data_IF_808799836736
#
_entry.id   IF_808799836736
#
_cell.length_a   1.000
_cell.length_b   1.000
_cell.length_c   1.000
_cell.angle_alpha   90.00
_cell.angle_beta   90.00
_cell.angle_gamma   90.00
#
_symmetry.space_group_name_H-M   'P 1'
#
loop_
_entity.id
_entity.type
_entity.pdbx_description
1 polymer ?
#
# COMPACT_ATOMS: atom_id res chain seq x y z
N UNK A 1 -54.81 -27.68 -11.77
CA UNK A 1 -53.94 -28.06 -12.38
C UNK A 1 -52.80 -26.75 -12.54
N UNK A 2 -51.34 -26.57 -12.24
CA UNK A 2 -50.46 -26.24 -12.43
C UNK A 2 -50.39 -25.88 -14.00
N UNK A 3 -49.87 -24.49 -14.57
CA UNK A 3 -49.67 -24.87 -15.75
C UNK A 3 -48.47 -24.65 -16.04
N UNK A 4 -47.74 -25.34 -16.78
CA UNK A 4 -45.90 -25.69 -16.91
C UNK A 4 -46.02 -24.25 -17.11
N UNK A 5 -44.55 -24.03 -16.22
CA UNK A 5 -44.24 -22.56 -16.27
C UNK A 5 -42.78 -22.97 -17.63
N UNK A 6 -42.15 -21.86 -18.72
CA UNK A 6 -41.38 -22.26 -19.01
C UNK A 6 -40.18 -21.63 -18.72
N UNK A 7 -38.98 -21.75 -19.34
CA UNK A 7 -37.55 -21.07 -18.83
C UNK A 7 -37.64 -19.71 -19.52
N UNK A 8 -38.54 -19.64 -20.46
CA UNK A 8 -38.31 -18.12 -21.08
C UNK A 8 -38.82 -16.98 -20.52
N UNK A 9 -39.41 -17.29 -19.15
CA UNK A 9 -40.07 -16.20 -18.27
C UNK A 9 -38.92 -15.75 -17.78
N UNK A 10 -37.45 -15.99 -17.63
CA UNK A 10 -36.27 -15.99 -16.47
C UNK A 10 -35.90 -14.25 -17.54
N UNK A 11 -35.80 -14.11 -18.47
CA UNK A 11 -35.64 -13.12 -19.07
C UNK A 11 -36.43 -11.80 -19.36
N UNK A 12 -37.54 -12.35 -19.23
CA UNK A 12 -38.77 -11.24 -19.85
C UNK A 12 -38.96 -9.87 -18.30
N UNK A 13 -38.66 -9.23 -18.91
CA UNK A 13 -38.96 -7.60 -18.86
C UNK A 13 -40.25 -7.42 -17.78
N UNK A 14 -40.84 -7.14 -16.94
CA UNK A 14 -42.27 -6.48 -16.75
C UNK A 14 -42.43 -5.19 -16.11
N UNK A 15 -43.70 -5.12 -15.90
CA UNK A 15 -43.97 -4.05 -15.47
C UNK A 15 -44.10 -4.07 -13.92
N UNK A 16 -43.31 -4.01 -12.68
CA UNK A 16 -44.02 -3.37 -11.27
C UNK A 16 -44.46 -2.42 -11.22
N UNK A 17 -45.72 -2.24 -10.10
CA UNK A 17 -46.14 -1.11 -9.76
C UNK A 17 -45.86 -1.42 -8.32
N UNK A 18 -45.35 -0.45 -7.78
CA UNK A 18 -45.07 -0.11 -6.48
C UNK A 18 -45.07 1.44 -5.79
N UNK A 19 -45.98 0.94 -4.61
CA UNK A 19 -46.31 2.51 -4.07
C UNK A 19 -46.46 3.81 -4.97
N UNK A 20 -46.95 3.32 -5.98
CA UNK A 20 -47.07 4.32 -7.10
C UNK A 20 -45.64 4.93 -7.79
N UNK A 21 -44.87 3.84 -7.78
CA UNK A 21 -43.90 4.21 -8.21
C UNK A 21 -44.08 2.60 -9.66
N UNK A 22 -43.32 2.86 -11.01
CA UNK A 22 -43.21 2.12 -12.22
C UNK A 22 -42.08 1.70 -12.14
N UNK A 23 -42.04 0.28 -12.05
CA UNK A 23 -40.13 -0.14 -12.37
C UNK A 23 -40.50 -1.48 -13.53
N UNK A 24 -39.12 -1.38 -13.98
CA UNK A 24 -39.19 -2.69 -15.10
C UNK A 24 -38.31 -3.52 -13.84
N UNK A 25 -38.99 -4.54 -14.12
CA UNK A 25 -38.92 -6.03 -12.94
C UNK A 25 -38.40 -7.02 -13.63
N UNK A 26 -37.18 -7.50 -13.61
CA UNK A 26 -36.66 -8.78 -14.29
C UNK A 26 -37.20 -9.92 -13.07
N UNK A 27 -37.86 -11.19 -12.90
CA UNK A 27 -37.51 -11.94 -12.25
C UNK A 27 -37.34 -13.35 -11.89
N UNK A 28 -35.90 -13.40 -12.08
CA UNK A 28 -35.37 -14.67 -12.05
C UNK A 28 -35.56 -15.65 -11.03
N UNK A 29 -35.60 -16.98 -11.24
CA UNK A 29 -36.03 -17.91 -10.36
C UNK A 29 -34.35 -18.31 -9.24
N UNK A 30 -34.31 -18.49 -8.11
CA UNK A 30 -32.87 -18.25 -7.48
C UNK A 30 -33.48 -19.38 -6.51
N UNK A 31 -32.62 -20.44 -6.40
CA UNK A 31 -32.68 -21.59 -5.63
C UNK A 31 -32.30 -21.08 -4.37
N UNK A 32 -33.04 -21.01 -3.01
CA UNK A 32 -32.46 -20.62 -1.93
C UNK A 32 -31.30 -21.86 -1.41
N UNK A 33 -30.11 -21.47 -1.09
CA UNK A 33 -28.87 -22.55 -0.80
C UNK A 33 -29.23 -22.84 0.62
N UNK A 34 -29.95 -21.94 1.15
CA UNK A 34 -30.00 -22.42 2.90
C UNK A 34 -30.89 -23.25 2.86
N UNK A 35 -32.00 -23.76 2.17
CA UNK A 35 -33.42 -24.09 2.60
C UNK A 35 -33.83 -25.36 1.09
N UNK A 36 -33.10 -25.04 0.00
CA UNK A 36 -33.23 -26.02 -0.86
C UNK A 36 -34.49 -25.27 -1.77
N UNK A 37 -35.68 -24.39 -1.58
CA UNK A 37 -36.32 -23.61 -1.72
C UNK A 37 -36.28 -23.06 -2.97
N UNK A 38 -37.33 -22.89 -4.36
CA UNK A 38 -36.98 -22.32 -5.31
C UNK A 38 -37.96 -21.01 -5.07
N UNK A 39 -37.32 -19.42 -5.29
CA UNK A 39 -38.00 -18.69 -4.63
C UNK A 39 -37.65 -17.25 -6.18
N UNK A 40 -38.70 -16.55 -6.39
CA UNK A 40 -38.60 -15.69 -7.41
C UNK A 40 -37.88 -14.07 -7.26
N UNK A 41 -36.74 -13.72 -7.39
CA UNK A 41 -36.76 -12.81 -6.89
C UNK A 41 -36.68 -11.39 -7.78
N UNK A 42 -36.97 -10.31 -7.44
CA UNK A 42 -37.37 -9.38 -8.18
C UNK A 42 -36.07 -8.08 -8.33
N UNK A 43 -35.49 -8.03 -9.52
CA UNK A 43 -34.57 -7.00 -9.82
C UNK A 43 -34.95 -5.94 -10.41
N UNK A 44 -35.19 -4.97 -10.25
CA UNK A 44 -35.70 -3.77 -10.67
C UNK A 44 -34.21 -3.07 -11.73
N UNK A 45 -34.68 -3.51 -12.51
CA UNK A 45 -33.57 -2.69 -13.75
C UNK A 45 -33.54 -1.67 -14.53
N UNK A 46 -34.47 -0.68 -13.91
CA UNK A 46 -34.64 0.66 -14.03
C UNK A 46 -36.26 1.18 -13.75
N UNK A 47 -36.76 2.28 -14.03
CA UNK A 47 -38.08 3.14 -14.26
C UNK A 47 -39.00 2.94 -15.50
N UNK A 48 -40.02 3.01 -15.32
CA UNK A 48 -40.82 3.95 -16.78
C UNK A 48 -41.60 4.94 -16.65
N UNK A 49 -41.81 5.54 -17.35
CA UNK A 49 -42.90 6.69 -17.37
C UNK A 49 -44.25 5.62 -17.72
N UNK A 50 -44.94 7.16 -17.45
CA UNK A 50 -46.49 7.11 -17.53
C UNK A 50 -46.47 7.00 -19.06
N UNK A 51 -45.48 7.40 -19.98
CA UNK A 51 -45.84 6.85 -21.04
C UNK A 51 -44.98 5.68 -21.67
N UNK A 52 -45.10 5.11 -20.98
CA UNK A 52 -44.12 3.68 -21.44
C UNK A 52 -42.83 3.53 -21.79
N UNK A 53 -41.88 5.00 -21.25
CA UNK A 53 -40.58 5.10 -21.34
C UNK A 53 -39.73 4.36 -20.02
N UNK A 54 -38.51 3.52 -21.03
CA UNK A 54 -38.21 2.84 -20.07
C UNK A 54 -36.55 3.93 -19.81
N UNK A 55 -36.71 3.82 -18.35
CA UNK A 55 -35.32 4.71 -18.05
C UNK A 55 -34.45 3.74 -17.11
N UNK A 56 -33.34 3.34 -17.84
CA UNK A 56 -32.33 2.44 -17.46
C UNK A 56 -32.18 2.50 -15.65
N UNK A 57 -32.02 1.79 -15.01
CA UNK A 57 -31.36 1.64 -13.60
C UNK A 57 -30.03 1.24 -13.32
N UNK A 58 -29.46 1.02 -12.52
CA UNK A 58 -28.02 0.80 -11.79
C UNK A 58 -27.95 -0.87 -12.33
N UNK A 59 -28.90 -1.70 -12.28
CA UNK A 59 -29.07 -3.01 -12.23
C UNK A 59 -29.18 -3.58 -13.88
N UNK A 60 -29.65 -2.63 -14.45
CA UNK A 60 -29.23 -2.82 -16.11
C UNK A 60 -28.09 -2.32 -16.60
N UNK A 61 -27.61 -1.14 -15.86
CA UNK A 61 -25.95 -1.16 -16.43
C UNK A 61 -24.68 -1.72 -15.88
N UNK A 62 -25.13 -2.17 -14.76
CA UNK A 62 -24.09 -2.94 -14.50
C UNK A 62 -24.16 -4.64 -14.90
N UNK A 63 -25.37 -4.89 -15.14
CA UNK A 63 -25.29 -6.42 -15.71
C UNK A 63 -24.42 -6.92 -16.90
N UNK A 64 -23.68 -7.94 -16.89
CA UNK A 64 -23.20 -8.57 -17.94
C UNK A 64 -23.60 -8.19 -19.57
N UNK A 65 -23.12 -7.80 -20.83
CA UNK A 65 -23.45 -7.41 -21.55
C UNK A 65 -23.90 -8.64 -22.65
N UNK A 66 -23.85 -9.94 -22.41
CA UNK A 66 -24.81 -11.17 -22.76
C UNK A 66 -25.53 -11.28 -21.87
N UNK A 67 -25.71 -10.92 -20.63
CA UNK A 67 -27.18 -11.22 -20.33
C UNK A 67 -28.30 -9.94 -20.02
N UNK A 68 -27.59 -8.96 -20.67
CA UNK A 68 -28.71 -7.38 -21.75
C UNK A 68 -29.50 -7.90 -22.74
N UNK A 69 -28.29 -8.94 -23.64
CA UNK A 69 -28.82 -9.10 -24.70
C UNK A 69 -29.95 -10.28 -24.78
N UNK A 70 -30.03 -10.68 -23.73
CA UNK A 70 -30.77 -11.20 -23.40
C UNK A 70 -32.50 -11.28 -22.82
N UNK A 71 -32.72 -9.93 -22.36
CA UNK A 71 -33.97 -9.49 -22.06
C UNK A 71 -34.18 -9.02 -23.46
N UNK A 72 -35.55 -9.50 -22.72
CA UNK A 72 -37.01 -9.36 -23.72
C UNK A 72 -38.12 -8.30 -23.06
N UNK A 73 -37.89 -7.10 -23.95
CA UNK A 73 -38.90 -6.04 -23.33
C UNK A 73 -40.23 -5.97 -23.99
N UNK A 74 -41.50 -5.64 -22.66
CA UNK A 74 -42.87 -5.26 -23.34
C UNK A 74 -43.11 -4.73 -25.09
N UNK A 75 -43.69 -5.20 -25.87
CA UNK A 75 -43.45 -4.78 -26.87
C UNK A 75 -44.46 -3.14 -26.59
N UNK A 76 -44.04 -1.96 -27.41
CA UNK A 76 -44.59 -0.57 -27.48
C UNK A 76 -43.99 -0.23 -26.24
N UNK A 77 -43.05 -0.66 -25.52
CA UNK A 77 -41.78 0.70 -24.57
C UNK A 77 -41.34 1.72 -25.77
N UNK A 78 -41.01 2.63 -25.33
CA UNK A 78 -40.02 3.10 -25.57
C UNK A 78 -38.74 3.25 -24.83
N UNK A 79 -37.69 2.56 -25.45
CA UNK A 79 -36.60 2.16 -25.26
C UNK A 79 -35.26 3.39 -25.81
N UNK A 80 -35.61 4.89 -25.93
CA UNK A 80 -35.29 6.04 -26.46
C UNK A 80 -33.92 6.26 -25.79
N UNK A 81 -34.25 6.26 -24.59
CA UNK A 81 -33.42 6.29 -23.52
C UNK A 81 -31.94 5.41 -23.52
N UNK A 82 -32.11 4.22 -24.15
CA UNK A 82 -30.85 3.18 -24.53
C UNK A 82 -30.27 3.94 -25.36
N UNK A 83 -30.74 4.65 -26.65
CA UNK A 83 -29.86 5.26 -27.18
C UNK A 83 -29.20 6.65 -26.91
N UNK A 84 -29.99 7.16 -25.79
CA UNK A 84 -29.17 9.02 -24.84
C UNK A 84 -28.41 8.08 -23.83
N UNK A 85 -28.62 6.98 -23.26
CA UNK A 85 -27.43 6.37 -22.19
C UNK A 85 -25.81 6.90 -22.80
N UNK A 86 -25.43 7.31 -21.95
CA UNK A 86 -23.68 7.97 -21.88
C UNK A 86 -22.97 6.64 -22.76
N UNK A 87 -23.15 5.67 -22.62
CA UNK A 87 -22.39 4.48 -23.26
C UNK A 87 -22.97 4.76 -25.38
N UNK A 88 -24.04 5.90 -25.79
CA UNK A 88 -23.72 6.04 -27.58
C UNK A 88 -23.59 7.70 -27.19
N UNK A 89 -23.25 8.46 -26.04
CA UNK A 89 -23.15 9.74 -26.14
C UNK A 89 -21.32 9.52 -26.43
N UNK A 90 -20.61 10.10 -27.47
CA UNK A 90 -19.29 10.00 -27.74
C UNK A 90 -18.72 11.23 -26.55
N UNK A 91 -17.61 10.55 -25.36
CA UNK A 91 -16.65 11.67 -25.04
C UNK A 91 -16.21 12.74 -25.86
N UNK A 92 -15.84 13.70 -25.45
CA UNK A 92 -15.60 15.14 -25.69
C UNK A 92 -16.12 16.28 -26.01
N UNK A 93 -15.73 17.79 -26.22
CA UNK A 93 -16.32 18.66 -27.33
C UNK A 93 -17.12 18.57 -27.99
N UNK A 94 -18.26 19.62 -27.85
CA UNK A 94 -19.73 19.23 -29.12
C UNK A 94 -18.07 19.41 -30.48
N UNK A 95 -18.58 18.58 -31.65
CA UNK A 95 -18.26 18.66 -32.87
C UNK A 95 -17.66 19.96 -33.38
N UNK A 96 -16.45 20.74 -33.77
CA UNK A 96 -16.14 22.10 -34.03
C UNK A 96 -15.71 21.53 -35.85
N UNK A 97 -16.16 22.21 -36.73
CA UNK A 97 -16.16 21.96 -37.59
C UNK A 97 -14.74 22.95 -38.29
N UNK A 98 -14.12 23.12 -37.81
CA UNK A 98 -12.84 23.85 -38.21
C UNK A 98 -11.60 22.66 -38.61
N UNK A 99 -10.65 23.39 -39.56
CA UNK A 99 -10.10 22.61 -40.14
C UNK A 99 -8.26 22.25 -38.97
N UNK A 100 -8.66 22.66 -38.07
CA UNK A 100 -7.62 22.74 -37.02
C UNK A 100 -8.23 22.38 -35.56
N UNK A 101 -8.49 20.73 -35.13
CA UNK A 101 -8.72 20.20 -34.24
C UNK A 101 -7.86 20.01 -33.14
N UNK A 102 -8.35 20.65 -31.45
CA UNK A 102 -7.87 20.37 -30.06
C UNK A 102 -8.55 19.41 -29.48
N UNK A 103 -7.99 17.77 -29.38
CA UNK A 103 -8.60 16.44 -29.15
C UNK A 103 -8.84 16.57 -27.43
N UNK A 104 -7.74 17.60 -26.81
CA UNK A 104 -7.55 17.56 -25.48
C UNK A 104 -7.13 16.20 -25.13
N UNK A 105 -6.56 15.75 -25.79
CA UNK A 105 -6.24 13.49 -25.14
C UNK A 105 -4.81 13.39 -24.98
N UNK A 106 -3.61 14.63 -25.16
CA UNK A 106 -2.11 13.98 -25.16
C UNK A 106 -1.88 13.36 -23.77
N UNK A 107 -2.48 14.17 -22.75
CA UNK A 107 -2.55 13.79 -21.20
C UNK A 107 -2.84 12.49 -20.87
N UNK A 108 -4.09 12.11 -21.34
CA UNK A 108 -4.83 10.78 -21.25
C UNK A 108 -4.09 9.99 -22.34
N UNK A 109 -4.18 9.71 -23.55
CA UNK A 109 -2.94 9.38 -24.06
C UNK A 109 -1.75 8.70 -23.87
N UNK A 110 -1.41 9.67 -22.89
CA UNK A 110 0.25 9.13 -22.30
C UNK A 110 0.04 8.28 -21.41
N UNK A 111 -0.95 8.27 -20.49
CA UNK A 111 -1.57 7.66 -19.57
C UNK A 111 -2.09 6.06 -19.67
N UNK A 112 -2.70 6.21 -21.26
CA UNK A 112 -3.31 4.86 -22.06
C UNK A 112 -1.46 3.91 -22.51
N UNK A 113 -1.06 4.97 -22.77
CA UNK A 113 0.58 4.33 -23.34
C UNK A 113 1.58 3.39 -22.44
N UNK A 114 1.05 4.54 -21.22
CA UNK A 114 1.84 3.79 -19.61
C UNK A 114 1.50 2.25 -19.77
N UNK A 115 -0.28 2.39 -19.90
CA UNK A 115 -0.70 1.31 -19.26
C UNK A 115 -1.03 0.03 -20.29
N UNK A 116 -0.74 0.47 -21.90
CA UNK A 116 -0.39 -0.81 -22.58
C UNK A 116 0.86 -1.33 -22.46
N UNK A 117 1.82 -0.65 -21.82
CA UNK A 117 3.51 -0.35 -21.68
C UNK A 117 3.29 -1.92 -20.68
N UNK A 118 3.09 -1.57 -19.29
CA UNK A 118 2.41 -1.89 -18.01
C UNK A 118 1.71 -2.92 -17.82
N UNK A 119 0.92 -3.01 -19.34
CA UNK A 119 -0.16 -3.87 -19.37
C UNK A 119 -1.07 -4.27 -18.63
N UNK A 120 -1.55 -3.13 -17.24
CA UNK A 120 -2.28 -3.22 -16.87
C UNK A 120 -3.42 -3.15 -17.16
N UNK A 121 -3.94 -2.55 -18.17
CA UNK A 121 -5.75 -2.78 -19.14
C UNK A 121 -5.79 -4.21 -19.52
N UNK A 122 -4.69 -4.86 -19.70
CA UNK A 122 -5.04 -6.29 -20.01
C UNK A 122 -5.45 -7.21 -18.74
N UNK A 123 -4.13 -7.04 -17.74
CA UNK A 123 -4.48 -7.46 -16.97
C UNK A 123 -6.08 -7.57 -16.29
N UNK A 124 -6.65 -5.82 -15.77
CA UNK A 124 -7.64 -5.29 -15.77
C UNK A 124 -8.85 -6.13 -16.43
N UNK A 125 -8.79 -6.37 -17.77
CA UNK A 125 -9.88 -6.88 -18.58
C UNK A 125 -9.52 -8.76 -18.40
N UNK A 126 -8.79 -8.96 -17.58
CA UNK A 126 -8.65 -10.55 -17.70
C UNK A 126 -9.39 -10.27 -16.32
N UNK A 127 -9.14 -10.05 -15.44
CA UNK A 127 -9.70 -10.03 -13.52
C UNK A 127 -10.95 -9.34 -13.86
N UNK A 128 -11.66 -8.74 -14.87
CA UNK A 128 -13.08 -8.41 -15.25
C UNK A 128 -13.80 -8.94 -16.21
N UNK A 129 -13.31 -10.05 -16.56
CA UNK A 129 -14.13 -11.01 -17.49
C UNK A 129 -14.12 -10.48 -19.12
N UNK A 130 -13.23 -9.76 -19.03
CA UNK A 130 -13.43 -9.14 -20.53
C UNK A 130 -14.56 -7.68 -20.74
N UNK A 131 -14.74 -7.22 -19.14
CA UNK A 131 -16.01 -6.34 -19.10
C UNK A 131 -14.76 -5.08 -19.19
N UNK A 132 -14.95 -4.45 -20.61
CA UNK A 132 -13.73 -3.18 -20.94
C UNK A 132 -14.64 -2.23 -20.47
N UNK A 133 -15.88 -2.16 -20.08
CA UNK A 133 -16.94 -0.69 -19.64
C UNK A 133 -16.12 -0.19 -18.61
N UNK A 134 -16.03 -1.53 -17.48
CA UNK A 134 -15.93 -1.26 -15.92
C UNK A 134 -14.35 -1.07 -15.88
N UNK A 135 -13.34 -1.63 -16.92
CA UNK A 135 -11.84 -1.01 -17.26
C UNK A 135 -11.83 -0.14 -17.33
N UNK A 136 -12.25 0.70 -18.28
CA UNK A 136 -12.75 1.96 -18.96
C UNK A 136 -12.94 2.84 -17.88
N UNK A 137 -13.74 2.55 -17.14
CA UNK A 137 -14.27 3.68 -15.68
C UNK A 137 -13.27 3.76 -14.37
N UNK A 138 -12.73 2.16 -14.41
CA UNK A 138 -11.34 2.27 -13.58
C UNK A 138 -10.14 2.97 -14.00
N UNK A 139 -10.33 2.80 -15.00
CA UNK A 139 -9.15 3.89 -15.96
C UNK A 139 -8.85 4.83 -15.86
N UNK A 140 -10.29 5.90 -15.86
CA UNK A 140 -10.76 6.83 -16.09
C UNK A 140 -10.59 7.30 -14.79
N UNK A 141 -10.86 6.85 -13.23
CA UNK A 141 -11.00 7.30 -12.28
C UNK A 141 -9.35 6.87 -11.77
N UNK A 142 -8.78 6.39 -12.36
CA UNK A 142 -7.20 6.06 -12.08
C UNK A 142 -6.53 7.10 -12.28
N UNK A 143 -6.68 7.75 -13.60
CA UNK A 143 -5.99 8.72 -14.12
C UNK A 143 -6.10 9.84 -13.76
N UNK A 144 -7.73 10.48 -13.29
CA UNK A 144 -8.05 11.42 -13.37
C UNK A 144 -7.42 12.61 -12.11
N UNK A 145 -7.30 12.03 -11.08
CA UNK A 145 -6.14 12.46 -9.81
C UNK A 145 -4.86 12.92 -10.50
N UNK A 146 -4.23 11.79 -11.10
CA UNK A 146 -2.59 12.94 -11.83
C UNK A 146 -2.97 13.21 -12.72
N UNK A 147 -3.89 13.62 -13.26
CA UNK A 147 -3.99 14.47 -14.68
C UNK A 147 -4.93 15.85 -14.19
N UNK A 148 -5.38 15.98 -13.35
CA UNK A 148 -6.67 17.26 -12.86
C UNK A 148 -5.99 17.73 -11.48
N UNK A 149 -5.70 17.18 -11.02
CA UNK A 149 -5.37 17.71 -9.31
C UNK A 149 -6.58 17.46 -8.91
N UNK A 150 -7.79 17.56 -9.32
CA UNK A 150 -9.09 17.54 -8.87
C UNK A 150 -9.63 16.67 -7.95
N UNK A 151 -10.39 16.54 -6.86
CA UNK A 151 -11.31 15.69 -6.46
C UNK A 151 -12.27 14.94 -7.09
N UNK A 152 -12.61 13.24 -6.86
CA UNK A 152 -13.39 12.96 -7.55
C UNK A 152 -14.73 13.41 -7.60
N UNK A 153 -15.18 14.48 -6.68
CA UNK A 153 -16.94 15.40 -6.90
C UNK A 153 -16.49 16.02 -8.30
N UNK A 154 -15.75 16.09 -8.83
CA UNK A 154 -15.51 17.09 -10.18
C UNK A 154 -14.92 16.13 -11.58
N UNK A 155 -15.00 15.25 -10.97
CA UNK A 155 -14.97 14.26 -12.05
C UNK A 155 -16.10 14.02 -13.49
N UNK A 156 -17.17 14.00 -12.94
CA UNK A 156 -18.47 14.35 -13.92
C UNK A 156 -18.40 15.12 -14.64
N UNK A 157 -17.43 16.20 -13.97
CA UNK A 157 -17.53 17.80 -15.21
C UNK A 157 -16.52 17.97 -16.04
N UNK A 158 -15.21 17.29 -15.49
CA UNK A 158 -14.02 16.85 -15.92
C UNK A 158 -14.16 16.11 -17.43
N UNK A 159 -14.76 15.04 -17.64
CA UNK A 159 -15.07 14.19 -18.26
C UNK A 159 -16.12 14.90 -19.84
N UNK A 160 -16.79 15.97 -19.68
CA UNK A 160 -17.80 16.69 -20.42
C UNK A 160 -16.60 17.16 -21.43
N UNK A 161 -15.18 17.86 -21.07
CA UNK A 161 -14.02 18.30 -22.11
C UNK A 161 -13.37 17.47 -22.10
N UNK A 162 -13.04 17.23 -21.38
CA UNK A 162 -11.48 15.83 -21.38
C UNK A 162 -11.67 14.57 -21.71
N UNK A 163 -11.39 13.92 -23.15
CA UNK A 163 -11.75 12.40 -23.45
C UNK A 163 -11.07 11.67 -22.76
N UNK A 164 -11.85 10.56 -21.72
CA UNK A 164 -11.35 9.99 -21.15
C UNK A 164 -11.53 8.33 -21.75
N UNK A 165 -11.23 7.28 -21.28
CA UNK A 165 -11.48 5.76 -21.49
C UNK A 165 -12.76 5.70 -21.69
N UNK A 166 -13.71 5.91 -20.07
CA UNK A 166 -14.87 5.82 -19.83
C UNK A 166 -15.63 6.86 -20.99
N UNK A 167 -16.16 6.51 -21.89
CA UNK A 167 -17.64 7.13 -22.52
C UNK A 167 -18.83 7.85 -21.79
N UNK A 168 -18.55 7.41 -20.90
CA UNK A 168 -20.06 7.81 -19.58
C UNK A 168 -19.69 8.66 -18.91
N UNK A 169 -20.53 9.59 -18.41
CA UNK A 169 -19.69 10.77 -17.42
C UNK A 169 -19.93 9.96 -15.95
N UNK A 170 -19.16 9.81 -15.24
CA UNK A 170 -19.13 9.24 -13.75
C UNK A 170 -19.56 10.02 -12.43
N UNK A 171 -20.79 9.71 -12.12
CA UNK A 171 -21.37 10.61 -10.88
C UNK A 171 -20.47 10.13 -9.87
N UNK A 172 -20.43 10.81 -8.78
CA UNK A 172 -19.72 10.59 -7.26
C UNK A 172 -20.85 9.35 -6.47
N UNK A 173 -22.11 9.15 -7.34
CA UNK A 173 -22.81 8.18 -7.09
C UNK A 173 -22.36 6.74 -7.77
N UNK A 174 -21.84 6.97 -8.80
CA UNK A 174 -21.17 5.57 -9.91
C UNK A 174 -19.84 5.16 -9.14
N UNK A 175 -19.36 6.33 -8.78
CA UNK A 175 -17.66 5.93 -8.26
C UNK A 175 -17.94 4.86 -7.00
N UNK A 176 -19.10 5.61 -5.97
CA UNK A 176 -19.44 5.00 -4.97
C UNK A 176 -19.41 2.92 -5.12
N UNK A 177 -20.54 3.03 -6.23
CA UNK A 177 -21.04 1.62 -6.55
C UNK A 177 -19.96 0.97 -7.14
N UNK A 178 -18.99 1.17 -7.97
CA UNK A 178 -17.69 1.02 -8.89
C UNK A 178 -16.79 0.60 -7.73
N UNK A 179 -16.41 1.27 -6.44
CA UNK A 179 -15.39 0.50 -5.76
C UNK A 179 -16.25 -0.43 -5.06
N UNK A 180 -17.40 -0.06 -4.64
CA UNK A 180 -17.88 -1.46 -3.67
C UNK A 180 -18.04 -2.04 -4.61
N UNK A 181 -18.04 -2.54 -5.96
CA UNK A 181 -18.08 -3.94 -6.54
C UNK A 181 -17.13 -4.41 -6.79
N UNK A 182 -15.84 -3.69 -6.86
CA UNK A 182 -14.12 -4.37 -6.60
C UNK A 182 -14.00 -4.85 -5.34
N UNK A 183 -14.43 -6.49 -5.57
CA UNK A 183 -13.79 -7.30 -4.32
C UNK A 183 -12.20 -7.71 -4.02
N UNK A 184 -12.35 -8.34 -3.09
CA UNK A 184 -10.48 -8.68 -2.51
C UNK A 184 -10.34 -9.88 -3.40
N UNK A 185 -11.17 -10.74 -3.94
CA UNK A 185 -11.10 -11.41 -5.04
C UNK A 185 -10.52 -10.87 -6.68
N UNK A 186 -10.88 -9.87 -6.83
CA UNK A 186 -10.30 -8.77 -7.89
C UNK A 186 -9.34 -8.62 -7.74
N UNK A 187 -9.03 -7.95 -6.33
CA UNK A 187 -7.46 -7.17 -6.06
C UNK A 187 -6.57 -8.91 -6.10
N UNK A 188 -6.63 -9.52 -5.80
CA UNK A 188 -5.53 -10.87 -5.23
C UNK A 188 -5.51 -11.22 -6.60
N UNK A 189 -6.82 -11.28 -7.75
CA UNK A 189 -6.70 -11.85 -8.99
C UNK A 189 -5.71 -10.16 -9.73
N UNK A 190 -5.87 -9.53 -9.62
CA UNK A 190 -4.76 -8.82 -10.41
C UNK A 190 -3.45 -8.90 -9.43
N UNK A 191 -2.93 -9.10 -8.66
CA UNK A 191 -1.62 -9.61 -8.01
C UNK A 191 -1.16 -10.46 -8.39
N UNK A 192 -1.81 -11.83 -8.68
CA UNK A 192 -1.38 -12.86 -9.29
C UNK A 192 -1.01 -12.65 -11.16
N UNK A 193 -1.70 -12.30 -11.78
CA UNK A 193 -1.51 -11.68 -12.95
C UNK A 193 0.28 -10.82 -12.70
N UNK A 194 0.04 -9.76 -11.99
CA UNK A 194 1.14 -9.49 -11.84
C UNK A 194 2.55 -9.95 -11.62
N UNK A 195 2.45 -10.80 -10.66
CA UNK A 195 3.57 -11.98 -10.00
C UNK A 195 4.10 -12.99 -11.15
N UNK A 196 3.00 -12.96 -12.15
CA UNK A 196 3.51 -13.58 -13.50
C UNK A 196 4.60 -13.12 -14.48
N UNK A 197 4.29 -11.85 -14.10
CA UNK A 197 5.02 -10.96 -15.14
C UNK A 197 6.49 -10.52 -14.31
N UNK A 198 6.62 -10.87 -12.70
CA UNK A 198 8.18 -10.29 -12.30
C UNK A 198 9.17 -11.87 -12.94
N UNK A 199 10.57 -10.94 -12.83
CA UNK A 199 11.33 -11.98 -13.00
C UNK A 199 11.73 -12.70 -12.13
N UNK A 200 12.82 -13.85 -12.78
CA UNK A 200 12.96 -14.05 -11.80
C UNK A 200 14.09 -13.78 -10.37
N UNK A 201 14.39 -13.65 -9.27
CA UNK A 201 15.32 -12.65 -8.43
C UNK A 201 14.77 -11.47 -8.37
N UNK A 202 13.82 -11.20 -8.98
CA UNK A 202 13.80 -9.28 -9.32
C UNK A 202 14.07 -8.93 -7.82
N UNK A 203 15.02 -7.74 -7.48
CA UNK A 203 14.58 -6.95 -6.14
C UNK A 203 13.62 -6.03 -6.49
N UNK A 204 12.83 -6.12 -5.51
CA UNK A 204 11.68 -6.10 -4.69
C UNK A 204 11.57 -4.63 -3.31
N UNK A 205 11.41 -4.11 -3.49
CA UNK A 205 11.50 -2.53 -2.42
C UNK A 205 10.43 -2.60 -1.64
N UNK A 206 10.35 -2.60 -0.26
CA UNK A 206 9.42 -2.51 0.62
C UNK A 206 9.51 -1.03 0.71
N UNK A 207 8.26 -0.30 0.73
CA UNK A 207 8.30 1.56 1.16
C UNK A 207 6.75 1.75 2.06
N UNK A 208 6.81 2.37 3.02
CA UNK A 208 5.78 2.85 3.40
C UNK A 208 5.66 4.14 3.41
N UNK A 209 4.16 5.32 3.74
CA UNK A 209 4.57 6.40 3.97
C UNK A 209 2.94 6.19 4.61
N UNK A 210 2.67 7.48 5.19
CA UNK A 210 0.94 7.84 5.80
C UNK A 210 0.27 8.94 5.50
N UNK A 211 -0.70 8.90 5.50
CA UNK A 211 -1.64 10.11 4.81
C UNK A 211 -2.20 10.04 6.21
N UNK A 212 -1.82 11.52 6.41
CA UNK A 212 -2.86 12.52 7.36
C UNK A 212 -4.56 12.33 7.17
N UNK A 213 -5.21 12.42 7.59
CA UNK A 213 -6.72 12.13 7.28
C UNK A 213 -7.56 13.51 9.09
N UNK A 214 -8.19 14.03 8.50
CA UNK A 214 -8.91 14.95 9.28
C UNK A 214 -10.20 14.37 9.32
N UNK A 215 -10.88 13.48 9.05
CA UNK A 215 -11.92 12.14 9.37
C UNK A 215 -11.64 11.13 10.16
N UNK A 216 -12.99 10.50 10.59
CA UNK A 216 -13.07 9.61 11.75
C UNK A 216 -13.94 8.56 11.40
N UNK A 217 -13.92 8.44 9.81
CA UNK A 217 -14.89 7.22 9.81
C UNK A 217 -14.48 6.00 9.11
N UNK A 218 -13.22 6.08 9.01
CA UNK A 218 -12.26 4.46 8.72
C UNK A 218 -11.78 4.25 10.59
N UNK A 219 -11.99 2.99 10.50
CA UNK A 219 -11.37 2.55 11.84
C UNK A 219 -9.97 2.48 11.69
N UNK A 220 -9.15 2.72 10.97
CA UNK A 220 -7.76 2.20 10.45
C UNK A 220 -7.06 3.86 10.94
N UNK A 221 -7.78 4.88 10.94
CA UNK A 221 -7.09 6.39 11.04
C UNK A 221 -6.76 6.58 12.59
N UNK A 222 -5.75 6.05 13.66
CA UNK A 222 -5.22 6.01 14.45
C UNK A 222 -4.39 7.32 14.24
N UNK A 223 -3.80 7.58 15.78
CA UNK A 223 -2.48 8.55 16.11
C UNK A 223 -1.24 7.47 15.79
N UNK A 224 -0.38 7.92 15.22
CA UNK A 224 0.75 7.06 14.49
C UNK A 224 1.75 8.47 14.87
N UNK A 225 3.19 7.64 14.25
CA UNK A 225 4.07 8.43 13.77
C UNK A 225 4.21 8.85 12.56
N UNK A 226 3.60 10.23 12.67
CA UNK A 226 3.82 10.50 11.33
C UNK A 226 5.00 11.48 10.69
N UNK A 227 5.53 11.34 9.33
CA UNK A 227 7.14 11.48 8.94
C UNK A 227 6.86 12.91 9.00
N UNK A 228 6.29 13.55 8.34
CA UNK A 228 5.90 15.08 8.59
C UNK A 228 5.79 15.86 9.86
N UNK A 229 5.86 15.21 10.94
CA UNK A 229 5.08 15.60 12.43
C UNK A 229 3.97 16.52 12.28
N UNK A 230 2.98 16.17 11.29
CA UNK A 230 1.89 16.64 11.50
C UNK A 230 0.69 16.52 12.52
N UNK A 231 0.09 17.01 13.38
CA UNK A 231 -0.62 16.48 14.62
C UNK A 231 -1.55 16.22 13.84
N UNK A 232 -1.80 15.32 13.02
CA UNK A 232 -3.06 14.50 12.77
C UNK A 232 -3.03 13.18 12.55
N UNK A 233 -4.19 12.52 13.31
CA UNK A 233 -4.40 10.98 12.54
C UNK A 233 -4.24 10.54 11.42
N UNK A 234 -3.68 9.11 11.55
CA UNK A 234 -3.39 8.87 9.77
C UNK A 234 -3.81 7.10 9.82
N UNK A 235 -3.64 6.90 8.39
CA UNK A 235 -3.09 5.59 7.58
C UNK A 235 -2.09 5.22 7.58
N UNK A 236 -1.16 4.40 7.53
CA UNK A 236 -0.21 3.84 6.64
C UNK A 236 -0.43 2.81 5.51
N UNK A 237 0.46 3.30 4.23
CA UNK A 237 0.20 2.72 3.04
C UNK A 237 1.11 2.51 2.61
N UNK A 238 1.40 0.77 2.66
CA UNK A 238 2.58 0.24 2.14
C UNK A 238 2.45 -0.27 0.39
N UNK A 239 3.62 0.26 0.08
CA UNK A 239 3.58 -0.06 -1.60
C UNK A 239 5.14 -1.23 -1.71
N UNK A 240 5.12 -2.82 -2.33
CA UNK A 240 6.22 -3.21 -2.52
C UNK A 240 6.43 -3.12 -4.33
N UNK A 241 7.48 -2.90 -4.63
CA UNK A 241 7.83 -2.37 -5.97
C UNK A 241 8.63 -2.84 -6.55
N UNK A 242 9.03 -3.05 -8.14
CA UNK A 242 10.10 -3.89 -8.57
C UNK A 242 11.41 -2.54 -8.65
N UNK A 243 12.48 -2.88 -8.17
CA UNK A 243 13.68 -2.11 -8.36
C UNK A 243 14.06 -1.79 -10.32
N UNK A 244 14.29 -2.78 -10.93
CA UNK A 244 14.37 -2.71 -12.84
C UNK A 244 14.17 -1.85 -13.49
N UNK A 245 12.10 -2.23 -12.96
CA UNK A 245 11.10 -1.16 -13.84
C UNK A 245 10.47 -0.46 -13.30
N UNK A 246 10.53 -0.01 -11.83
CA UNK A 246 9.69 0.93 -11.22
C UNK A 246 8.10 0.16 -10.68
N UNK A 247 8.07 -0.92 -10.85
CA UNK A 247 6.78 -1.36 -11.63
C UNK A 247 5.66 -1.38 -9.58
N UNK A 248 4.91 -1.02 -9.26
CA UNK A 248 4.26 -1.41 -8.10
C UNK A 248 3.45 -3.25 -8.23
N UNK A 249 3.55 -3.64 -7.62
CA UNK A 249 3.35 -5.32 -7.47
C UNK A 249 2.54 -5.96 -6.23
N UNK A 250 2.08 -4.97 -5.16
CA UNK A 250 1.85 -4.76 -3.95
C UNK A 250 1.18 -3.75 -3.41
N UNK A 251 0.18 -3.66 -2.65
CA UNK A 251 0.16 -2.47 -1.80
C UNK A 251 -0.69 -3.10 -0.46
N UNK A 252 -0.91 -2.11 0.57
CA UNK A 252 -1.87 -2.33 1.70
C UNK A 252 -2.04 -1.28 2.61
N UNK A 253 -3.04 -0.69 2.69
CA UNK A 253 -3.41 -0.05 3.85
C UNK A 253 -3.24 -0.57 5.10
N UNK A 254 -2.62 -0.03 6.38
CA UNK A 254 -2.95 -0.43 7.68
C UNK A 254 -3.46 0.70 8.66
N UNK A 255 -3.51 0.25 9.71
CA UNK A 255 -3.96 1.39 10.94
C UNK A 255 -2.48 2.32 10.77
N UNK A 256 -2.88 3.73 11.51
CA UNK A 256 -1.62 4.33 11.29
C UNK A 256 -0.85 4.13 12.62
N UNK A 257 -1.07 3.37 13.72
CA UNK A 257 -0.33 3.45 14.99
C UNK A 257 0.61 1.89 14.64
N UNK A 258 0.23 1.46 13.99
CA UNK A 258 1.08 0.17 13.58
C UNK A 258 2.46 0.33 12.94
N UNK A 259 3.26 -0.18 13.42
CA UNK A 259 4.84 -0.40 13.41
C UNK A 259 5.04 -1.16 12.31
N UNK A 260 6.06 -0.22 11.45
CA UNK A 260 6.74 -1.33 9.84
C UNK A 260 7.12 -2.50 9.95
N UNK A 261 8.15 -2.89 10.97
CA UNK A 261 7.97 -4.07 11.49
C UNK A 261 7.11 -5.28 11.30
N UNK A 262 5.75 -4.51 12.29
CA UNK A 262 4.84 -5.56 12.42
C UNK A 262 3.86 -6.03 10.96
N UNK A 263 4.04 -5.08 10.09
CA UNK A 263 2.91 -5.16 9.20
C UNK A 263 3.91 -6.52 8.32
N UNK A 264 5.36 -6.41 8.01
CA UNK A 264 5.86 -7.29 7.23
C UNK A 264 5.58 -9.04 7.06
N UNK A 265 5.55 -9.38 8.24
CA UNK A 265 4.63 -10.76 8.03
C UNK A 265 3.56 -11.11 7.56
N UNK A 266 2.48 -9.72 7.49
CA UNK A 266 1.60 -9.61 6.88
C UNK A 266 1.72 -9.63 5.05
N UNK A 267 2.21 -8.56 4.86
CA UNK A 267 2.84 -8.50 3.54
C UNK A 267 3.55 -9.34 2.65
N UNK A 268 4.49 -10.26 3.10
CA UNK A 268 4.80 -11.53 3.12
C UNK A 268 3.97 -12.85 2.48
N UNK A 269 2.78 -12.95 3.70
CA UNK A 269 2.08 -13.74 3.39
C UNK A 269 1.00 -13.45 2.15
N UNK A 270 0.53 -12.38 2.87
CA UNK A 270 -0.19 -11.70 1.06
C UNK A 270 0.36 -11.89 -0.08
N UNK A 271 2.11 -11.56 -1.00
CA UNK A 271 3.04 -11.93 -1.46
C UNK A 271 3.01 -13.19 -1.64
N UNK A 272 2.97 -14.09 -0.90
CA UNK A 272 3.02 -15.48 -1.23
C UNK A 272 1.78 -16.18 -1.86
N UNK A 273 0.92 -15.57 -0.71
CA UNK A 273 -0.61 -15.98 -1.20
C UNK A 273 -1.06 -15.18 -2.77
N UNK A 274 -0.56 -14.56 -3.17
CA UNK A 274 -0.86 -14.05 -4.74
C UNK A 274 0.31 -14.53 -5.34
N UNK A 275 1.60 -15.34 -5.43
CA UNK A 275 2.21 -16.47 -6.33
C UNK A 275 3.33 -15.51 -6.61
N UNK A 276 3.99 -14.21 -5.83
CA UNK A 276 5.59 -14.13 -5.59
C UNK A 276 6.27 -15.04 -4.76
N UNK A 277 7.09 -15.91 -5.61
CA UNK A 277 7.51 -17.07 -4.95
C UNK A 277 8.63 -17.21 -4.80
N UNK A 278 9.32 -15.80 -5.68
CA UNK A 278 10.78 -15.94 -5.92
C UNK A 278 11.48 -14.45 -6.58
N UNK A 279 11.35 -13.85 -5.41
CA UNK A 279 11.93 -12.25 -5.78
C UNK A 279 13.04 -12.42 -4.69
N UNK A 280 13.61 -11.02 -4.30
CA UNK A 280 14.74 -10.42 -3.83
C UNK A 280 13.88 -9.56 -2.81
N UNK A 281 13.69 -9.63 -1.70
CA UNK A 281 12.81 -8.30 -0.45
C UNK A 281 14.74 -7.73 0.33
N UNK A 282 13.69 -6.19 -0.20
CA UNK A 282 14.65 -4.89 -0.27
C UNK A 282 13.89 -4.02 0.86
N UNK A 283 14.67 -3.71 2.23
CA UNK A 283 14.07 -2.91 3.58
C UNK A 283 14.96 -2.32 3.76
N UNK A 284 14.16 -1.23 4.28
CA UNK A 284 15.16 0.00 4.87
C UNK A 284 15.21 -0.43 6.28
N UNK A 285 15.97 0.40 7.39
CA UNK A 285 15.99 0.42 8.42
C UNK A 285 14.98 0.08 9.44
N UNK A 286 13.81 0.71 9.22
CA UNK A 286 12.26 0.60 9.90
C UNK A 286 11.92 -0.87 9.87
N UNK A 287 12.09 -1.62 8.88
CA UNK A 287 11.78 -3.22 8.76
C UNK A 287 12.68 -3.96 9.13
N UNK A 288 14.23 -3.76 9.52
CA UNK A 288 15.77 -4.03 10.02
C UNK A 288 15.77 -5.08 10.99
N UNK A 289 14.51 -5.93 11.76
CA UNK A 289 14.35 -6.67 12.80
C UNK A 289 14.87 -8.05 12.94
N UNK A 290 15.60 -8.77 14.06
CA UNK A 290 16.01 -9.74 14.16
C UNK A 290 14.70 -10.50 13.76
N UNK A 291 13.58 -10.19 14.60
CA UNK A 291 11.93 -11.25 14.05
C UNK A 291 11.81 -11.27 12.28
N UNK A 292 12.22 -10.38 11.37
CA UNK A 292 11.80 -10.39 10.12
C UNK A 292 13.19 -11.07 9.50
N UNK A 293 14.54 -11.33 10.02
CA UNK A 293 15.47 -11.85 9.40
C UNK A 293 15.21 -13.11 9.47
N UNK A 294 14.72 -13.69 10.74
CA UNK A 294 14.38 -15.51 11.23
C UNK A 294 13.14 -15.63 10.62
N UNK A 295 12.26 -14.68 10.24
CA UNK A 295 11.19 -15.01 9.17
C UNK A 295 11.42 -15.64 7.48
N UNK A 296 12.77 -14.53 7.34
CA UNK A 296 12.97 -14.43 5.95
C UNK A 296 14.05 -16.34 5.89
N UNK A 297 14.73 -16.15 6.66
CA UNK A 297 15.86 -17.84 6.76
C UNK A 297 14.39 -18.79 7.06
N UNK A 298 13.79 -18.75 7.74
CA UNK A 298 12.38 -20.12 7.90
C UNK A 298 11.27 -20.14 6.50
N UNK A 299 11.58 -19.05 5.67
CA UNK A 299 10.64 -19.14 4.36
C UNK A 299 12.00 -19.56 3.25
N UNK A 300 13.19 -19.17 2.91
CA UNK A 300 13.94 -19.47 2.76
C UNK A 300 13.93 -18.16 1.54
N UNK A 301 13.72 -16.59 1.62
CA UNK A 301 13.55 -15.41 1.76
C UNK A 301 15.03 -15.00 1.44
N UNK A 302 14.74 -14.79 -0.04
CA UNK A 302 16.35 -14.05 -0.39
C UNK A 302 15.84 -12.64 -0.08
N UNK A 303 17.27 -11.45 0.75
CA UNK A 303 16.84 -10.43 0.87
C UNK A 303 17.97 -9.12 1.49
N UNK A 304 17.66 -8.56 1.25
CA UNK A 304 18.82 -6.92 1.41
C UNK A 304 18.01 -6.29 2.96
N UNK A 305 18.46 -6.06 3.62
CA UNK A 305 18.30 -5.46 5.15
C UNK A 305 19.27 -5.10 5.60
N UNK A 306 18.56 -3.76 5.33
CA UNK A 306 19.48 -2.41 6.53
C UNK A 306 19.25 -2.61 8.21
N UNK A 307 19.93 -2.79 9.11
CA UNK A 307 19.66 -3.44 10.17
C UNK A 307 20.45 -2.20 10.96
N UNK A 308 19.89 -2.38 12.42
CA UNK A 308 20.34 -1.87 13.42
C UNK A 308 21.78 -2.16 13.85
N UNK A 309 22.42 -1.15 14.13
CA UNK A 309 24.44 -1.75 14.47
C UNK A 309 24.34 -2.22 15.98
N UNK A 310 22.78 -1.92 16.56
CA UNK A 310 22.98 -2.55 18.15
C UNK A 310 22.52 -3.90 18.41
N UNK A 311 22.00 -4.42 17.69
CA UNK A 311 21.82 -5.91 17.12
C UNK A 311 22.90 -6.42 17.65
N UNK A 312 22.50 -7.70 18.80
CA UNK A 312 24.64 -8.47 18.85
C UNK A 312 25.20 -9.02 17.89
N UNK A 313 24.61 -9.62 17.32
CA UNK A 313 25.40 -10.10 16.19
C UNK A 313 26.18 -9.26 15.31
N UNK A 314 25.67 -8.25 15.47
CA UNK A 314 26.43 -6.69 14.22
C UNK A 314 27.04 -5.92 15.05
N UNK A 315 26.61 -5.70 16.64
CA UNK A 315 27.96 -4.76 17.94
C UNK A 315 29.16 -5.86 18.27
N UNK A 316 28.71 -7.23 18.37
CA UNK A 316 30.06 -8.10 18.88
C UNK A 316 31.18 -8.18 17.61
N UNK A 317 30.75 -7.99 16.17
CA UNK A 317 31.41 -7.59 15.02
C UNK A 317 32.14 -6.17 14.90
N UNK A 318 31.45 -4.88 15.13
CA UNK A 318 32.02 -3.48 15.43
C UNK A 318 32.83 -3.90 16.77
N UNK A 319 32.69 -4.49 17.43
CA UNK A 319 32.87 -4.56 18.84
C UNK A 319 34.77 -5.50 18.66
N UNK A 320 34.95 -6.61 17.90
CA UNK A 320 36.07 -6.94 17.01
C UNK A 320 36.94 -6.38 16.73
N UNK A 321 36.47 -5.15 16.09
CA UNK A 321 37.33 -4.22 14.95
C UNK A 321 38.01 -3.24 16.68
N UNK A 322 37.84 -3.73 17.22
CA UNK A 322 38.59 -2.83 18.67
C UNK A 322 38.70 -1.24 18.26
N UNK A 323 39.64 0.09 19.24
CA UNK A 323 39.80 0.93 19.24
C UNK A 323 40.06 1.69 18.24
N UNK A 324 39.47 2.65 17.54
CA UNK A 324 40.10 3.35 16.73
C UNK A 324 39.71 5.22 16.33
N UNK A 325 41.00 5.90 16.26
CA UNK A 325 40.72 7.20 16.03
C UNK A 325 39.89 7.93 14.70
N UNK A 326 40.59 7.48 13.47
CA UNK A 326 39.88 8.14 11.96
C UNK A 326 39.17 7.12 11.27
N UNK A 327 39.34 5.72 11.44
CA UNK A 327 38.65 4.78 11.04
C UNK A 327 39.27 3.06 11.83
N UNK A 328 38.08 2.06 11.53
CA UNK A 328 39.06 0.89 12.14
C UNK A 328 39.92 0.26 11.19
N UNK A 329 40.71 -0.68 11.70
CA UNK A 329 41.76 -0.87 11.33
C UNK A 329 41.37 -3.20 9.99
N UNK A 330 41.40 -3.28 9.52
CA UNK A 330 41.39 -4.29 8.22
C UNK A 330 39.80 -4.19 7.77
N UNK A 331 38.77 -2.15 7.50
CA UNK A 331 38.18 -1.96 6.20
C UNK A 331 38.77 -2.01 5.37
N UNK A 332 38.54 -2.16 4.20
CA UNK A 332 38.87 -1.56 2.78
C UNK A 332 37.87 -0.44 2.25
N UNK A 333 38.08 0.27 1.57
CA UNK A 333 37.35 1.28 0.66
C UNK A 333 36.74 1.31 -0.40
N UNK A 334 35.70 1.38 -0.99
CA UNK A 334 34.91 1.20 -1.88
C UNK A 334 35.17 2.97 -2.99
N UNK A 335 35.70 2.94 -3.47
CA UNK A 335 35.47 4.57 -4.30
C UNK A 335 34.85 5.12 -4.78
N UNK A 336 33.82 4.70 -4.98
CA UNK A 336 32.53 5.12 -5.76
C UNK A 336 31.64 5.72 -4.71
N UNK A 337 31.69 4.69 -3.49
CA UNK A 337 30.22 5.57 -2.34
C UNK A 337 31.12 6.04 -1.30
N UNK A 338 32.95 6.13 -1.40
CA UNK A 338 33.37 6.44 -0.43
C UNK A 338 33.32 6.07 1.06
N UNK A 339 32.90 4.91 1.46
CA UNK A 339 32.58 4.43 2.12
C UNK A 339 33.77 2.79 3.11
N UNK A 340 34.20 3.32 3.80
CA UNK A 340 35.25 2.07 4.35
C UNK A 340 34.09 0.59 4.36
N UNK A 341 34.43 -0.30 4.15
CA UNK A 341 33.34 -1.69 4.20
C UNK A 341 34.74 -2.37 4.89
N UNK A 342 33.85 -3.38 5.67
CA UNK A 342 34.23 -5.13 6.12
C UNK A 342 33.09 -6.18 6.17
N UNK A 343 33.35 -7.15 4.79
CA UNK A 343 32.34 -8.29 4.85
C UNK A 343 32.07 -9.36 5.96
N UNK A 344 31.29 -10.18 6.13
CA UNK A 344 31.32 -10.61 6.87
C UNK A 344 30.68 -12.19 6.74
N UNK A 345 31.09 -13.11 6.32
CA UNK A 345 29.98 -14.38 6.13
C UNK A 345 29.62 -14.79 8.06
N UNK A 346 28.37 -14.97 7.89
CA UNK A 346 27.38 -15.02 9.02
C UNK A 346 27.14 -16.81 9.48
N UNK A 347 27.71 -17.13 9.95
CA UNK A 347 26.73 -18.32 10.59
C UNK A 347 25.68 -18.38 11.29
N UNK A 348 23.88 -17.73 10.99
CA UNK A 348 23.38 -18.04 12.20
C UNK A 348 22.21 -19.11 11.98
N UNK A 349 21.71 -19.54 12.74
CA UNK A 349 20.75 -20.45 13.13
C UNK A 349 19.61 -20.17 14.25
N UNK A 350 18.25 -20.08 13.36
CA UNK A 350 16.96 -19.85 13.91
C UNK A 350 16.86 -21.31 14.72
N UNK A 351 16.48 -20.83 16.08
CA UNK A 351 15.65 -21.89 16.72
C UNK A 351 13.74 -21.71 16.88
N UNK A 352 13.78 -22.58 16.52
CA UNK A 352 12.02 -22.90 16.75
C UNK A 352 11.81 -23.79 18.07
N UNK A 353 10.09 -23.65 18.28
CA UNK A 353 9.79 -24.29 19.14
C UNK A 353 10.26 -25.64 19.25
N UNK A 354 11.08 -26.38 20.00
CA UNK A 354 11.42 -27.72 20.27
C UNK A 354 13.05 -27.59 19.72
N UNK A 355 13.24 -29.24 19.22
CA UNK A 355 14.11 -29.42 18.50
C UNK A 355 14.58 -28.90 17.06
N UNK A 356 13.74 -27.92 16.46
CA UNK A 356 13.68 -27.34 15.07
C UNK A 356 14.47 -26.43 15.17
N UNK A 357 15.89 -26.43 14.24
CA UNK A 357 16.89 -25.95 13.79
C UNK A 357 16.84 -25.29 12.19
N UNK A 358 17.10 -24.22 11.53
CA UNK A 358 17.36 -23.92 10.36
C UNK A 358 18.40 -22.77 10.34
N UNK A 359 19.55 -23.19 9.83
CA UNK A 359 20.59 -22.80 9.33
C UNK A 359 20.31 -21.60 8.20
N UNK A 360 20.97 -20.51 8.50
CA UNK A 360 20.56 -19.53 7.33
C UNK A 360 21.78 -19.72 5.88
N UNK A 361 20.70 -19.59 4.72
CA UNK A 361 21.85 -20.01 3.39
C UNK A 361 21.96 -18.41 3.43
N UNK A 362 23.95 -18.32 3.31
CA UNK A 362 24.46 -17.42 2.70
C UNK A 362 24.27 -16.29 2.87
N UNK A 363 24.17 -15.84 4.43
CA UNK A 363 24.39 -15.03 5.71
C UNK A 363 25.28 -13.99 5.61
N UNK A 364 25.16 -12.80 4.75
CA UNK A 364 26.61 -11.97 5.04
C UNK A 364 26.25 -10.67 6.02
N UNK A 365 27.07 -10.21 6.37
CA UNK A 365 26.92 -9.06 7.08
C UNK A 365 27.53 -8.26 6.54
N UNK A 366 27.58 -7.12 5.66
CA UNK A 366 28.27 -5.94 5.16
C UNK A 366 27.95 -4.72 6.26
N UNK A 367 29.45 -4.37 6.33
CA UNK A 367 29.47 -3.56 7.36
C UNK A 367 30.04 -2.05 6.87
N UNK A 368 29.81 -1.35 6.89
CA UNK A 368 30.31 0.15 6.40
C UNK A 368 30.27 0.94 7.24
N UNK A 369 31.24 1.86 7.23
CA UNK A 369 32.09 2.71 7.86
C UNK A 369 32.10 4.57 7.06
N UNK A 370 31.54 5.72 7.44
CA UNK A 370 32.28 6.80 7.67
C UNK A 370 32.72 7.85 8.69
N UNK A 371 33.60 8.25 8.47
CA UNK A 371 34.59 9.15 9.34
C UNK A 371 33.71 10.51 10.14
N UNK A 372 33.15 10.85 8.73
CA UNK A 372 31.80 12.04 8.79
C UNK A 372 30.93 11.94 9.81
N UNK A 373 30.11 10.55 9.51
CA UNK A 373 29.15 10.49 10.05
C UNK A 373 29.37 9.83 11.31
N UNK A 374 30.02 10.08 11.63
CA UNK A 374 30.73 9.75 13.04
C UNK A 374 30.78 11.13 13.96
N UNK A 375 31.22 11.19 13.45
CA UNK A 375 31.60 12.78 13.90
C UNK A 375 30.53 14.04 14.13
N UNK A 376 29.66 14.17 12.95
CA UNK A 376 28.57 14.33 12.82
C UNK A 376 27.55 13.52 14.05
N UNK A 377 27.45 12.54 14.19
CA UNK A 377 26.76 11.87 15.34
C UNK A 377 26.91 12.19 16.62
N UNK A 378 28.76 12.18 16.67
CA UNK A 378 28.99 12.86 18.48
C UNK A 378 28.24 13.88 18.61
N UNK A 379 28.38 15.25 17.81
CA UNK A 379 28.04 16.26 18.23
C UNK A 379 26.30 16.29 18.37
N UNK A 380 25.80 15.69 17.41
CA UNK A 380 23.84 15.17 17.71
C UNK A 380 24.22 14.82 19.43
N UNK A 381 24.90 13.45 19.60
CA UNK A 381 24.76 12.99 21.15
C UNK A 381 25.08 14.06 22.25
N UNK A 382 26.53 14.83 21.96
CA UNK A 382 26.83 16.06 22.91
C UNK A 382 25.76 17.25 22.81
N UNK A 383 25.08 17.34 22.26
CA UNK A 383 24.06 18.24 21.72
C UNK A 383 22.74 17.97 22.74
N UNK A 384 22.42 16.84 22.30
CA UNK A 384 21.23 15.52 23.23
C UNK A 384 21.41 15.56 24.87
N UNK A 385 22.97 15.16 25.16
CA UNK A 385 23.05 15.46 25.97
C UNK A 385 22.73 16.40 27.52
N UNK A 386 23.23 17.59 26.51
CA UNK A 386 23.33 19.10 26.47
C UNK A 386 22.32 19.51 27.25
N UNK A 387 21.20 19.11 26.03
CA UNK A 387 19.60 19.64 25.95
C UNK A 387 19.17 19.23 26.92
N UNK A 388 19.37 17.94 27.30
CA UNK A 388 18.88 16.79 28.23
C UNK A 388 18.84 17.44 30.08
N UNK A 389 20.22 18.00 29.92
CA UNK A 389 20.89 18.46 31.17
C UNK A 389 20.27 19.55 31.73
N UNK A 390 19.91 20.69 30.62
CA UNK A 390 19.72 22.08 30.45
C UNK A 390 18.22 22.06 30.98
N UNK A 391 17.10 20.81 30.39
CA UNK A 391 16.00 20.62 30.58
C UNK A 391 15.59 20.10 32.23
N UNK A 392 16.64 19.34 32.37
CA UNK A 392 16.40 18.41 33.91
C UNK A 392 17.24 19.67 34.77
N UNK A 393 17.87 20.48 34.64
CA UNK A 393 18.40 21.37 35.48
C UNK A 393 17.16 22.36 35.41
N UNK A 394 16.36 23.01 34.37
CA UNK A 394 15.14 23.41 34.71
C UNK A 394 13.98 22.99 35.60
N UNK A 395 14.15 21.83 35.44
CA UNK A 395 13.32 20.93 36.18
C UNK A 395 13.52 21.03 37.97
N UNK A 396 14.72 21.41 38.43
CA UNK A 396 15.25 21.56 39.72
C UNK A 396 14.92 22.51 40.42
N UNK A 397 15.29 23.71 39.48
CA UNK A 397 14.90 24.95 39.52
C UNK A 397 13.88 25.96 39.78
N UNK A 398 12.86 25.19 38.88
CA UNK A 398 11.45 25.52 38.84
C UNK A 398 10.73 25.09 40.06
N UNK A 399 11.25 23.74 40.73
CA UNK A 399 10.41 22.85 41.16
C UNK A 399 9.00 22.10 40.32
N UNK A 400 9.42 21.57 39.06
CA UNK A 400 8.45 21.17 38.42
C UNK A 400 8.14 20.21 38.47
N UNK A 401 7.01 19.30 38.64
CA UNK A 401 6.64 17.59 38.83
C UNK A 401 6.89 16.83 37.52
N UNK A 402 7.91 16.17 37.60
CA UNK A 402 8.86 15.31 36.25
C UNK A 402 7.16 14.72 35.44
N UNK A 403 7.75 14.62 34.41
CA UNK A 403 6.78 13.98 33.74
C UNK A 403 6.38 12.24 34.10
N UNK A 404 5.44 11.61 33.47
CA UNK A 404 5.57 10.09 33.80
C UNK A 404 6.54 9.21 33.21
N UNK A 405 6.39 8.14 34.18
CA UNK A 405 7.92 7.31 33.79
C UNK A 405 8.38 6.77 32.47
N UNK A 406 7.40 6.78 31.63
CA UNK A 406 7.63 6.80 30.37
C UNK A 406 8.49 7.83 29.65
N UNK A 407 8.03 8.83 29.68
CA UNK A 407 8.46 10.10 29.18
C UNK A 407 9.55 10.50 29.87
N UNK A 408 9.52 10.46 30.83
CA UNK A 408 11.06 10.31 31.71
C UNK A 408 12.32 9.48 30.61
N UNK A 409 11.96 8.20 30.73
CA UNK A 409 12.50 7.32 30.03
C UNK A 409 13.02 7.60 28.74
N UNK A 410 11.68 8.11 28.20
CA UNK A 410 11.94 8.40 26.46
C UNK A 410 13.04 9.49 26.43
N UNK A 411 12.80 10.90 27.29
CA UNK A 411 13.11 11.98 27.19
C UNK A 411 14.38 12.29 27.77
N UNK A 412 14.37 11.76 28.58
CA UNK A 412 16.27 11.94 29.69
C UNK A 412 17.04 10.40 29.62
N UNK A 413 16.53 9.97 28.07
CA UNK A 413 17.86 8.63 28.29
C UNK A 413 18.97 8.53 28.66
N UNK A 414 19.78 9.49 28.05
CA UNK A 414 21.28 9.78 28.56
C UNK A 414 21.69 9.81 30.12
N UNK A 415 20.59 10.30 31.46
CA UNK A 415 20.40 10.22 32.38
C UNK A 415 19.53 9.34 33.55
N UNK A 416 20.54 8.78 34.27
CA UNK A 416 19.77 8.12 35.12
C UNK A 416 19.26 9.36 36.50
N UNK A 417 17.88 9.30 36.18
CA UNK A 417 16.92 10.75 37.24
C UNK A 417 16.22 9.87 38.75
N UNK A 418 16.78 10.75 39.64
CA UNK A 418 16.55 10.56 41.10
C UNK A 418 15.20 11.27 41.38
N UNK A 419 13.89 11.16 41.68
CA UNK A 419 12.94 11.32 42.29
C UNK A 419 12.89 11.91 43.30
N UNK A 420 11.69 12.57 44.30
CA UNK A 420 11.61 12.60 45.37
C UNK A 420 10.16 12.05 45.59
N UNK A 421 9.83 12.20 46.65
CA UNK A 421 8.21 11.40 47.38
C UNK A 421 7.12 12.16 46.07
N UNK A 422 7.22 13.80 45.99
CA UNK A 422 6.69 14.04 45.15
C UNK A 422 6.67 14.58 44.18
N UNK A 423 7.90 13.74 42.82
CA UNK A 423 7.88 13.31 41.65
C UNK A 423 8.61 14.66 41.51
N UNK A 424 9.26 15.66 42.10
CA UNK A 424 10.47 16.57 41.55
C UNK A 424 11.69 15.68 41.33
N UNK A 425 12.28 16.35 40.57
CA UNK A 425 13.96 16.19 40.46
C UNK A 425 14.83 16.69 41.33
N UNK A 426 15.30 15.17 41.82
CA UNK A 426 16.23 15.89 42.92
C UNK A 426 17.70 15.85 42.72
N UNK A 427 18.03 14.63 41.62
CA UNK A 427 19.11 14.70 41.26
C UNK A 427 19.19 13.86 40.00
N UNK A 428 20.31 13.94 38.96
CA UNK A 428 20.73 13.66 37.72
C UNK A 428 22.14 12.80 37.63
N UNK A 429 22.02 11.52 37.14
CA UNK A 429 23.72 11.56 36.58
C UNK A 429 23.57 11.07 35.27
N UNK A 430 24.74 11.30 34.49
CA UNK A 430 25.37 11.16 33.19
C UNK A 430 24.99 9.36 33.28
N UNK A 431 24.54 8.79 32.16
CA UNK A 431 24.71 7.16 32.17
C UNK A 431 25.63 7.25 31.27
N UNK A 432 27.05 7.13 31.26
CA UNK A 432 27.90 7.06 30.62
C UNK A 432 28.59 5.98 30.00
N UNK A 433 27.65 4.57 30.52
CA UNK A 433 27.77 3.50 29.81
C UNK A 433 26.91 3.56 28.57
N UNK A 434 25.80 4.05 28.47
CA UNK A 434 24.83 4.08 27.26
C UNK A 434 25.41 5.22 26.27
N UNK A 435 26.59 6.84 26.90
CA UNK A 435 26.99 7.53 26.23
C UNK A 435 27.79 6.59 25.58
N UNK A 436 28.76 5.80 26.06
CA UNK A 436 29.72 5.31 25.17
C UNK A 436 29.28 4.42 24.27
N UNK A 437 28.38 3.25 24.63
CA UNK A 437 27.67 2.50 24.13
C UNK A 437 27.18 3.20 22.77
N UNK A 438 26.30 4.38 22.97
CA UNK A 438 26.30 4.72 21.39
C UNK A 438 26.87 5.41 20.60
N UNK A 439 28.07 6.22 21.05
CA UNK A 439 29.63 6.66 20.66
C UNK A 439 30.20 5.43 19.49
N UNK A 440 30.40 4.23 20.51
CA UNK A 440 30.98 3.20 19.61
C UNK A 440 30.14 2.88 18.02
N UNK A 441 29.02 2.72 17.93
CA UNK A 441 27.64 2.46 16.89
C UNK A 441 27.87 3.72 15.80
N UNK A 442 28.35 4.94 16.35
CA UNK A 442 28.53 6.18 15.24
C UNK A 442 29.16 5.56 13.90
N UNK A 443 28.50 5.99 12.79
CA UNK A 443 29.81 6.01 11.93
C UNK A 443 29.05 4.59 10.66
N UNK A 444 28.69 3.70 11.32
CA UNK A 444 28.53 2.86 11.03
C UNK A 444 27.18 2.09 10.46
N UNK A 445 27.20 1.77 9.21
CA UNK A 445 25.62 1.01 8.48
C UNK A 445 26.33 0.48 8.52
N UNK A 446 24.93 -1.17 8.35
CA UNK A 446 24.74 -2.25 8.58
C UNK A 446 23.93 -3.20 7.54
N UNK A 447 24.34 -3.99 6.37
CA UNK A 447 23.57 -4.13 5.43
C UNK A 447 23.63 -5.63 5.72
N UNK A 448 22.81 -6.22 6.16
CA UNK A 448 22.59 -8.25 5.92
C UNK A 448 22.12 -8.35 4.78
N UNK A 449 22.76 -9.49 3.97
CA UNK A 449 22.44 -10.09 2.82
C UNK A 449 21.95 -11.57 3.13
N UNK A 450 20.83 -11.64 2.59
CA UNK A 450 20.55 -13.18 2.94
C UNK A 450 20.05 -13.88 1.50
N UNK A 451 20.95 -15.39 1.45
CA UNK A 451 20.33 -16.22 0.09
C UNK A 451 20.65 -15.38 -1.15
N UNK A 452 21.74 -15.01 -0.84
CA UNK A 452 22.70 -13.99 -2.30
C UNK A 452 24.08 -14.43 -2.40
N UNK A 453 24.85 -14.37 -3.49
CA UNK A 453 26.47 -13.50 -3.60
C UNK A 453 26.83 -12.52 -3.64
N UNK A 454 26.49 -11.88 -3.01
CA UNK A 454 26.49 -9.68 -3.53
C UNK A 454 27.93 -9.91 -2.81
N UNK A 455 29.08 -8.91 -3.21
CA UNK A 455 30.48 -8.03 -2.78
C UNK A 455 29.34 -7.30 -1.64
N UNK A 456 30.16 -6.58 -0.76
CA UNK A 456 29.54 -5.53 0.27
C UNK A 456 28.79 -4.32 -0.63
N UNK A 457 30.15 -3.64 -1.41
CA UNK A 457 30.05 -2.72 -2.55
C UNK A 457 28.26 -2.80 -3.17
N UNK A 458 28.30 -4.00 -3.83
CA UNK A 458 27.30 -4.44 -4.66
C UNK A 458 25.78 -4.16 -3.47
N UNK A 459 26.11 -4.97 -2.36
CA UNK A 459 25.21 -5.14 -1.12
C UNK A 459 24.46 -3.41 -1.12
N UNK A 460 25.17 -2.50 -1.18
CA UNK A 460 25.02 -1.03 -1.42
C UNK A 460 24.65 -0.53 -1.90
N UNK A 461 24.74 -0.89 -3.81
CA UNK A 461 24.30 -0.40 -4.69
C UNK A 461 22.70 -0.09 -4.71
N UNK A 462 22.13 -1.26 -3.98
CA UNK A 462 20.62 -1.94 -4.09
C UNK A 462 20.31 -1.24 -2.91
#
# INVERSE_FOLDING_TARGET
>A
MARPISDETAHKVTLHINNGYRYATLRPRVTNEATGKRMNKSIHLGTVTESLKFIPGKAYLYMPPAERKQLVFPQGWDLSELDSLPSTRKAGRPSYNGDAQNRLYGDVWLMERVAEKTKIREDLEKVFEGNKEKVDDIMTLAMFPYISSYSYSRLARWQRYTKTPSAREMSPGDITRLTQSITEKDRQALLRLRSERIGKMELCAVDSTSRSAYGSSLADIRWGHNKENIALAQTNEVVVYTLSNHMPIYYRSFPGNIPDSRTMGVIQSDLRCAGFTNYVMITDRGYGTVQILEDNILHDQSAIMCMKTGHKFISDKIDGLGDFNVRPDGMEIDLDSKLYYKQYDIDYKVHGKGKYEKAASKMRLNLFFNPSWRSEGQINIDMKVEGQRNSLQQMIDGKEEAPDDETLKRDFCMFDVKLDKKRHVVSFEKNEKKYNDSLRLLGFVAIVTLGLDLTAPQALAH
#
